data_IF_178538612986
#
_entry.id   IF_178538612986
#
_cell.length_a   1.000
_cell.length_b   1.000
_cell.length_c   1.000
_cell.angle_alpha   90.00
_cell.angle_beta   90.00
_cell.angle_gamma   90.00
#
_symmetry.space_group_name_H-M   'P 1'
#
loop_
_entity.id
_entity.type
_entity.pdbx_description
1 polymer ?
#
# COMPACT_ATOMS: atom_id res chain seq x y z
N UNK A 1 -21.04 19.65 19.15
CA UNK A 1 -19.29 20.86 18.50
C UNK A 1 -18.33 19.56 18.49
N UNK A 2 -18.07 19.05 17.34
CA UNK A 2 -16.41 18.41 17.04
C UNK A 2 -15.54 19.39 17.17
N UNK A 3 -14.55 18.90 17.95
CA UNK A 3 -12.93 19.87 18.36
C UNK A 3 -12.51 19.84 17.13
N UNK A 4 -12.12 21.12 16.57
CA UNK A 4 -10.83 21.08 15.43
C UNK A 4 -9.95 19.79 15.46
N UNK A 5 -9.18 19.15 16.54
CA UNK A 5 -8.27 18.30 16.92
C UNK A 5 -8.82 16.94 15.81
N UNK A 6 -10.29 17.11 15.93
CA UNK A 6 -10.39 15.71 15.83
C UNK A 6 -11.04 15.33 14.11
N UNK A 7 -10.30 16.61 13.86
CA UNK A 7 -11.27 16.93 12.16
C UNK A 7 -10.18 16.07 11.53
N UNK A 8 -8.77 16.39 11.90
CA UNK A 8 -7.79 15.63 10.96
C UNK A 8 -7.71 14.59 11.39
N UNK A 9 -7.98 13.74 12.60
CA UNK A 9 -7.94 12.47 12.82
C UNK A 9 -8.94 11.37 11.60
N UNK A 10 -10.41 12.27 11.81
CA UNK A 10 -11.47 11.72 10.78
C UNK A 10 -11.02 10.87 9.71
N UNK A 11 -10.80 12.50 9.14
CA UNK A 11 -10.02 12.59 7.66
C UNK A 11 -9.30 11.17 7.23
N UNK A 12 -8.55 11.38 8.36
CA UNK A 12 -7.43 9.61 7.90
C UNK A 12 -8.20 8.58 8.22
N UNK A 13 -9.24 8.37 8.76
CA UNK A 13 -9.67 7.34 8.75
C UNK A 13 -10.67 6.93 7.65
N UNK A 14 -11.36 7.95 7.26
CA UNK A 14 -11.86 7.60 6.17
C UNK A 14 -11.19 7.47 4.76
N UNK A 15 -9.69 7.99 4.82
CA UNK A 15 -9.14 7.89 3.84
C UNK A 15 -8.55 6.53 3.49
N UNK A 16 -8.08 6.40 4.70
CA UNK A 16 -8.05 4.89 5.03
C UNK A 16 -8.74 3.97 4.64
N UNK A 17 -10.15 3.80 5.18
CA UNK A 17 -11.37 2.90 4.68
C UNK A 17 -11.33 2.99 3.16
N UNK A 18 -11.34 4.63 2.85
CA UNK A 18 -11.52 4.09 1.31
C UNK A 18 -10.52 3.05 0.24
N UNK A 19 -9.28 3.39 1.00
CA UNK A 19 -7.94 2.75 0.24
C UNK A 19 -8.33 1.28 0.68
N UNK A 20 -8.79 0.79 1.38
CA UNK A 20 -8.91 -0.69 1.60
C UNK A 20 -10.67 -1.36 0.88
N UNK A 21 -11.23 0.01 0.90
CA UNK A 21 -12.52 -0.20 -0.05
C UNK A 21 -12.25 -0.31 -1.39
N UNK A 22 -11.36 0.22 -1.84
CA UNK A 22 -11.32 0.55 -3.38
C UNK A 22 -10.23 -0.62 -3.94
N UNK A 23 -8.85 -0.95 -3.06
CA UNK A 23 -8.06 -1.69 -3.71
C UNK A 23 -8.05 -2.99 -2.93
N UNK A 24 -7.82 -2.91 -1.49
CA UNK A 24 -7.90 -4.57 -0.71
C UNK A 24 -9.58 -5.33 -0.96
N UNK A 25 -9.87 -4.81 -1.08
CA UNK A 25 -10.88 -5.46 -1.22
C UNK A 25 -11.77 -6.26 -2.51
N UNK A 26 -11.19 -5.12 -4.07
CA UNK A 26 -11.17 -5.59 -4.93
C UNK A 26 -10.20 -6.72 -5.55
N UNK A 27 -8.71 -6.39 -4.93
CA UNK A 27 -7.40 -6.98 -5.49
C UNK A 27 -7.23 -7.78 -4.29
N UNK A 28 -7.26 -9.39 -4.51
CA UNK A 28 -6.79 -10.66 -3.25
C UNK A 28 -5.47 -10.36 -3.34
N UNK A 29 -4.87 -11.57 -2.46
CA UNK A 29 -3.54 -11.39 -1.94
C UNK A 29 -3.11 -12.50 -3.03
N UNK A 30 -2.22 -12.97 -3.79
CA UNK A 30 -2.32 -14.12 -4.73
C UNK A 30 -0.73 -14.37 -4.21
N UNK A 31 -0.67 -15.79 -3.58
CA UNK A 31 -0.06 -16.65 -3.49
C UNK A 31 1.25 -16.69 -4.43
N UNK A 32 0.36 -17.08 -6.00
CA UNK A 32 1.64 -17.65 -7.60
C UNK A 32 1.82 -16.34 -7.86
N UNK A 33 2.13 -14.99 -7.04
CA UNK A 33 2.14 -13.89 -7.70
C UNK A 33 3.66 -14.28 -8.58
N UNK A 34 3.51 -13.49 -9.67
CA UNK A 34 4.84 -13.90 -10.60
C UNK A 34 6.41 -12.95 -9.63
N UNK A 35 7.32 -13.29 -9.56
CA UNK A 35 8.63 -12.94 -8.97
C UNK A 35 9.80 -13.53 -9.64
N UNK A 36 10.77 -12.63 -9.61
CA UNK A 36 11.99 -12.44 -10.71
C UNK A 36 12.76 -14.34 -9.58
N UNK A 37 13.18 -15.20 -10.37
CA UNK A 37 13.41 -16.21 -9.87
C UNK A 37 14.67 -16.30 -9.17
N UNK A 38 15.63 -15.09 -9.39
CA UNK A 38 17.11 -14.99 -9.42
C UNK A 38 16.80 -13.78 -8.18
N UNK A 39 16.13 -13.18 -8.40
CA UNK A 39 15.59 -11.74 -7.25
C UNK A 39 14.93 -12.23 -5.60
N UNK A 40 14.25 -13.10 -5.99
CA UNK A 40 13.32 -13.54 -4.71
C UNK A 40 13.44 -15.34 -4.80
N UNK A 41 13.43 -15.39 -3.19
CA UNK A 41 13.17 -16.79 -2.61
C UNK A 41 11.58 -16.56 -2.12
N UNK A 42 11.17 -18.35 -2.48
CA UNK A 42 9.63 -18.80 -2.46
C UNK A 42 8.96 -18.43 -0.77
N UNK A 43 10.05 -18.45 0.10
CA UNK A 43 9.61 -18.09 1.81
C UNK A 43 9.34 -16.87 2.08
N UNK A 44 9.97 -15.62 1.17
CA UNK A 44 9.66 -14.32 0.84
C UNK A 44 8.29 -14.11 1.14
N UNK A 45 7.92 -14.65 -0.52
CA UNK A 45 6.27 -14.99 -1.18
C UNK A 45 5.04 -15.25 0.59
N UNK A 46 5.99 -16.33 0.89
CA UNK A 46 4.76 -16.93 1.85
C UNK A 46 4.91 -16.06 2.86
N UNK A 47 6.01 -15.34 3.48
CA UNK A 47 6.13 -14.45 4.53
C UNK A 47 5.24 -13.43 4.80
N UNK A 48 4.50 -12.74 3.21
CA UNK A 48 3.81 -11.63 3.12
C UNK A 48 2.41 -12.97 3.60
N UNK A 49 1.77 -13.60 3.32
CA UNK A 49 0.69 -14.30 3.33
C UNK A 49 0.71 -14.79 4.46
N UNK A 50 1.08 -14.99 5.19
CA UNK A 50 1.35 -15.29 6.88
C UNK A 50 0.41 -14.23 7.71
N UNK A 51 0.32 -13.20 7.34
CA UNK A 51 -0.69 -12.43 8.48
C UNK A 51 -1.29 -11.32 7.45
N UNK A 52 -2.68 -11.38 7.95
CA UNK A 52 -3.77 -10.48 7.79
C UNK A 52 -3.37 -9.42 7.11
N UNK A 53 -3.20 -8.62 5.87
CA UNK A 53 -2.90 -7.41 5.26
C UNK A 53 -2.94 -6.29 6.58
N UNK A 54 -3.51 -6.34 7.26
CA UNK A 54 -4.20 -5.46 8.24
C UNK A 54 -2.84 -4.99 9.62
N UNK A 55 -2.14 -6.14 9.39
CA UNK A 55 -1.34 -6.62 10.57
C UNK A 55 0.23 -6.57 10.23
N UNK A 56 0.22 -6.32 8.70
CA UNK A 56 1.92 -6.06 8.25
C UNK A 56 2.35 -5.03 9.02
N UNK A 57 3.65 -5.22 9.47
CA UNK A 57 4.17 -3.54 9.88
C UNK A 57 5.02 -3.08 8.02
N UNK A 58 5.71 -1.76 8.64
CA UNK A 58 6.68 -1.07 7.82
C UNK A 58 7.73 -2.21 7.70
N UNK A 59 8.24 -3.32 8.15
CA UNK A 59 9.72 -4.15 7.53
C UNK A 59 9.11 -5.32 7.11
N UNK A 60 7.47 -5.57 7.40
CA UNK A 60 7.23 -6.90 6.95
C UNK A 60 6.92 -6.55 4.74
N UNK A 61 6.45 -5.34 4.89
CA UNK A 61 6.12 -4.83 3.23
C UNK A 61 7.33 -4.26 2.60
N UNK A 62 8.48 -3.52 3.61
CA UNK A 62 9.68 -3.19 2.86
C UNK A 62 10.28 -4.07 1.53
N UNK A 63 10.51 -4.94 1.92
CA UNK A 63 11.51 -6.19 0.84
C UNK A 63 10.31 -6.04 -0.42
N UNK A 64 8.84 -5.88 -0.11
CA UNK A 64 7.67 -6.80 -1.28
C UNK A 64 8.18 -4.71 -1.92
N UNK A 65 7.81 -3.56 -1.10
CA UNK A 65 7.75 -2.44 -1.54
C UNK A 65 8.74 -2.26 -2.62
N UNK A 66 10.17 -2.28 -2.22
CA UNK A 66 11.54 -2.34 -2.65
C UNK A 66 11.20 -2.77 -4.28
N UNK A 67 10.61 -4.16 -4.49
CA UNK A 67 10.46 -4.96 -5.78
C UNK A 67 9.72 -4.90 -6.39
N UNK A 68 8.09 -4.37 -5.69
CA UNK A 68 6.84 -4.59 -6.63
C UNK A 68 6.58 -3.86 -8.12
N UNK A 69 6.11 -4.75 -8.74
CA UNK A 69 5.93 -4.48 -10.04
C UNK A 69 7.08 -4.67 -10.45
N UNK A 70 8.91 -4.73 -10.39
CA UNK A 70 9.82 -4.64 -11.30
C UNK A 70 10.45 -5.84 -11.28
N UNK A 71 10.38 -6.48 -9.93
CA UNK A 71 10.81 -8.19 -9.66
C UNK A 71 10.19 -8.87 -8.88
N UNK A 72 8.52 -8.36 -8.70
CA UNK A 72 7.90 -8.71 -7.46
C UNK A 72 6.62 -8.81 -7.79
N UNK A 73 5.93 -9.52 -8.36
CA UNK A 73 4.17 -9.19 -8.31
C UNK A 73 4.08 -8.28 -9.52
N UNK A 74 2.59 -8.27 -9.53
CA UNK A 74 2.03 -7.34 -10.64
C UNK A 74 1.10 -5.96 -10.51
N UNK A 75 0.30 -5.18 -11.08
CA UNK A 75 -0.13 -4.04 -10.65
C UNK A 75 -1.46 -4.29 -9.80
N UNK A 76 -1.47 -5.24 -10.19
CA UNK A 76 -2.84 -6.01 -9.34
C UNK A 76 -2.45 -6.70 -8.24
N UNK A 77 -1.20 -7.08 -7.57
CA UNK A 77 -0.60 -7.29 -6.19
C UNK A 77 -0.14 -5.80 -5.57
N UNK A 78 0.23 -4.78 -6.22
CA UNK A 78 0.68 -3.90 -5.70
C UNK A 78 -0.66 -3.06 -4.85
N UNK A 79 -1.86 -3.23 -5.81
CA UNK A 79 -3.17 -2.50 -5.59
C UNK A 79 -3.41 -3.05 -4.53
N UNK A 80 -2.96 -4.78 -3.81
CA UNK A 80 -3.90 -5.52 -2.87
C UNK A 80 -3.15 -4.72 -1.56
N UNK A 81 -1.55 -4.37 -1.83
CA UNK A 81 -1.09 -4.09 -0.31
C UNK A 81 -1.13 -2.13 -0.16
N UNK A 82 -1.14 -2.02 -1.59
CA UNK A 82 -1.30 -0.33 -1.32
C UNK A 82 -1.94 0.15 -0.02
N UNK A 83 -3.30 -0.25 -0.01
CA UNK A 83 -3.77 0.44 1.56
C UNK A 83 -3.10 0.23 2.64
N UNK A 84 -2.53 -1.00 2.65
CA UNK A 84 -1.72 -0.84 3.96
C UNK A 84 -0.30 0.00 4.13
N UNK A 85 0.11 0.17 2.91
CA UNK A 85 1.62 1.26 2.72
C UNK A 85 0.95 2.52 3.59
N UNK A 86 -0.07 3.04 2.81
CA UNK A 86 -0.61 3.98 2.83
C UNK A 86 -1.19 4.34 4.13
N UNK A 87 -1.59 3.41 5.05
CA UNK A 87 -2.18 3.51 6.06
C UNK A 87 -0.99 3.73 7.63
N UNK A 88 -0.08 2.93 6.88
CA UNK A 88 1.14 3.00 7.74
C UNK A 88 2.04 4.49 7.83
N UNK A 89 2.10 5.15 6.25
CA UNK A 89 2.50 5.91 6.39
C UNK A 89 1.44 7.27 7.13
N UNK A 90 0.33 6.82 6.97
CA UNK A 90 -0.74 8.19 7.46
C UNK A 90 -0.83 7.75 8.96
N UNK A 91 -0.21 7.38 9.26
CA UNK A 91 -0.40 6.99 11.09
C UNK A 91 0.99 7.49 11.45
N UNK A 92 1.87 7.65 10.67
CA UNK A 92 3.51 7.60 11.36
C UNK A 92 3.73 6.01 12.15
N UNK A 93 3.47 4.98 11.53
CA UNK A 93 3.75 3.90 12.14
C UNK A 93 5.13 3.59 10.99
N UNK A 94 5.27 4.11 10.04
CA UNK A 94 6.47 3.45 9.52
C UNK A 94 7.87 3.95 10.30
N UNK A 95 9.29 2.97 10.63
CA UNK A 95 9.89 3.54 11.48
C UNK A 95 10.97 4.38 10.87
N UNK A 96 10.96 5.12 9.77
CA UNK A 96 11.74 5.65 9.19
C UNK A 96 12.40 5.26 7.80
N UNK A 97 12.85 3.93 7.32
CA UNK A 97 13.31 3.52 6.73
C UNK A 97 12.57 2.14 5.60
N UNK A 98 11.29 2.09 6.22
CA UNK A 98 10.76 0.76 5.87
C UNK A 98 9.64 1.33 4.01
N UNK A 99 9.22 2.49 4.24
CA UNK A 99 8.04 2.47 3.27
C UNK A 99 7.98 4.18 3.03
N UNK A 100 9.26 4.79 2.49
CA UNK A 100 9.56 5.94 1.53
C UNK A 100 8.58 6.40 1.22
N UNK A 101 7.96 7.87 0.97
CA UNK A 101 7.17 8.22 -0.10
C UNK A 101 7.74 8.51 -1.40
N UNK A 102 8.46 8.70 -1.11
CA UNK A 102 9.01 8.87 -2.83
C UNK A 102 9.27 7.34 -3.27
N UNK A 103 9.67 6.43 -2.72
CA UNK A 103 9.43 4.53 -3.39
C UNK A 103 7.78 4.72 -4.28
N UNK A 104 6.65 5.22 -2.71
CA UNK A 104 5.62 5.13 -2.82
C UNK A 104 5.13 5.64 -4.50
N UNK A 105 5.58 6.83 -4.26
CA UNK A 105 5.44 7.85 -5.74
C UNK A 105 5.87 7.47 -6.69
N UNK A 106 7.13 6.38 -6.91
CA UNK A 106 7.72 5.90 -8.12
C UNK A 106 7.22 4.47 -8.51
N UNK A 107 6.56 3.83 -7.54
CA UNK A 107 5.54 2.78 -7.64
C UNK A 107 4.37 3.24 -8.45
N UNK A 108 3.95 3.81 -8.25
CA UNK A 108 2.47 4.77 -8.34
C UNK A 108 2.68 5.09 -9.68
N UNK A 109 3.97 6.12 -10.09
CA UNK A 109 3.87 6.21 -11.49
C UNK A 109 3.90 4.85 -12.24
N UNK A 110 4.90 4.61 -11.56
CA UNK A 110 5.08 2.82 -13.05
C UNK A 110 4.04 1.83 -12.99
N UNK A 111 3.24 1.89 -11.73
CA UNK A 111 1.83 1.08 -12.07
C UNK A 111 1.10 2.08 -13.19
N UNK A 112 1.21 3.27 -13.39
CA UNK A 112 0.42 3.95 -14.36
C UNK A 112 -0.80 4.31 -13.35
N UNK A 113 -0.98 4.97 -12.44
CA UNK A 113 -2.01 4.52 -11.42
C UNK A 113 -3.47 6.09 -11.83
N UNK A 114 -2.60 6.76 -12.89
CA UNK A 114 -3.84 7.85 -13.71
C UNK A 114 -4.31 7.12 -14.50
N UNK A 115 -4.25 5.87 -14.91
CA UNK A 115 -5.41 5.01 -15.70
C UNK A 115 -6.26 4.02 -15.00
N UNK A 116 -5.98 4.08 -13.56
CA UNK A 116 -6.92 3.09 -13.19
C UNK A 116 -7.73 3.57 -12.87
N UNK A 117 -9.02 3.06 -12.78
CA UNK A 117 -10.35 3.28 -11.89
C UNK A 117 -10.20 4.43 -11.09
N UNK A 118 -11.60 5.38 -11.73
CA UNK A 118 -11.52 6.62 -11.04
C UNK A 118 -11.93 6.49 -9.36
N UNK A 119 -12.15 6.01 -9.00
CA UNK A 119 -12.48 5.95 -7.63
C UNK A 119 -11.05 5.46 -6.89
N UNK A 120 -10.74 4.59 -7.36
CA UNK A 120 -9.02 4.19 -6.96
C UNK A 120 -8.24 5.19 -7.13
N UNK A 121 -7.93 6.28 -8.05
CA UNK A 121 -7.55 7.37 -7.98
C UNK A 121 -8.17 8.42 -7.26
N UNK A 122 -9.21 8.73 -6.79
CA UNK A 122 -9.74 9.73 -5.75
C UNK A 122 -9.24 9.20 -4.42
N UNK A 123 -9.16 7.75 -3.99
CA UNK A 123 -8.45 7.05 -2.95
C UNK A 123 -7.35 7.25 -2.59
N UNK A 124 -6.34 7.11 -3.53
CA UNK A 124 -5.19 7.42 -3.22
C UNK A 124 -4.47 8.63 -3.46
N UNK A 125 -5.43 10.04 -4.01
CA UNK A 125 -5.39 11.25 -3.97
C UNK A 125 -5.52 11.86 -2.80
N UNK A 126 -6.66 11.79 -1.80
CA UNK A 126 -7.25 11.99 -0.47
C UNK A 126 -5.90 11.56 0.01
N UNK A 127 -5.68 10.08 0.06
CA UNK A 127 -4.62 9.72 1.11
C UNK A 127 -2.85 10.55 1.09
N UNK A 128 -2.54 10.72 -0.79
CA UNK A 128 -1.79 11.70 -0.45
C UNK A 128 -1.69 13.00 0.07
N UNK A 129 -2.47 13.77 0.39
CA UNK A 129 -2.69 14.65 0.49
C UNK A 129 -3.12 15.14 1.74
N UNK A 130 -3.08 13.76 2.55
CA UNK A 130 -2.96 14.29 4.00
C UNK A 130 -2.02 13.71 4.64
N UNK A 131 -1.04 12.82 4.17
CA UNK A 131 0.70 12.88 4.01
C UNK A 131 1.50 13.65 3.87
N UNK A 132 1.51 14.67 3.39
CA UNK A 132 2.06 15.69 3.15
C UNK A 132 1.42 16.74 4.24
#
# INVERSE_FOLDING_TARGET
>A
MRQPEQQPAAAREEAIARLYRTSAAVYLFRREMWACPHCMVEEEIARLGRLPLRQLRGADLQHYAWKAMTTWGEVTDFKHFLPRWLELVLRGQDDGFALELGQLAHKLAYGQWRSWPRAEQEAVEAALLLAW
#
